data_IF_475936126272
#
_entry.id   IF_475936126272
#
_cell.length_a   1.000
_cell.length_b   1.000
_cell.length_c   1.000
_cell.angle_alpha   90.00
_cell.angle_beta   90.00
_cell.angle_gamma   90.00
#
_symmetry.space_group_name_H-M   'P 1'
#
loop_
_entity.id
_entity.type
_entity.pdbx_description
1 polymer ?
#
# COMPACT_ATOMS: atom_id res chain seq x y z
N UNK A 1 9.04 -22.77 -22.16
CA UNK A 1 10.52 -23.41 -22.88
C UNK A 1 11.32 -23.31 -21.51
N UNK A 2 11.97 -24.24 -21.18
CA UNK A 2 13.17 -24.06 -20.30
C UNK A 2 14.40 -23.58 -20.91
N UNK A 3 15.36 -22.88 -19.80
CA UNK A 3 16.61 -22.60 -20.00
C UNK A 3 17.61 -22.78 -20.84
N UNK A 4 17.82 -24.48 -20.95
CA UNK A 4 18.32 -25.54 -21.32
C UNK A 4 17.89 -25.52 -22.56
N UNK A 5 16.72 -25.54 -23.02
CA UNK A 5 15.97 -25.68 -24.24
C UNK A 5 16.15 -24.74 -25.36
N UNK A 6 15.99 -23.26 -24.48
CA UNK A 6 16.39 -21.91 -25.43
C UNK A 6 17.67 -21.78 -25.93
N UNK A 7 18.89 -22.31 -24.74
CA UNK A 7 20.24 -21.97 -24.97
C UNK A 7 20.58 -23.52 -26.14
N UNK A 8 19.92 -24.31 -26.36
CA UNK A 8 19.94 -24.95 -27.26
C UNK A 8 19.36 -24.87 -28.93
N UNK A 9 18.22 -24.19 -28.66
CA UNK A 9 17.91 -23.29 -30.03
C UNK A 9 18.49 -22.10 -30.46
N UNK A 10 19.05 -21.52 -29.65
CA UNK A 10 19.87 -20.11 -30.12
C UNK A 10 21.44 -20.76 -30.45
N UNK A 11 21.82 -21.72 -30.15
CA UNK A 11 23.34 -22.29 -30.37
C UNK A 11 24.04 -21.58 -29.57
N UNK A 12 23.65 -21.81 -28.15
CA UNK A 12 24.63 -20.92 -27.05
C UNK A 12 25.22 -21.70 -25.93
N UNK A 13 26.32 -21.57 -25.53
CA UNK A 13 27.16 -22.59 -24.55
C UNK A 13 26.13 -22.20 -23.47
N UNK A 14 26.26 -22.87 -22.20
CA UNK A 14 25.65 -22.78 -21.00
C UNK A 14 26.48 -21.01 -20.14
N UNK A 15 27.83 -21.48 -20.32
CA UNK A 15 28.82 -20.40 -19.80
C UNK A 15 28.48 -18.79 -20.39
N UNK A 16 28.80 -18.66 -21.72
CA UNK A 16 27.93 -17.68 -22.50
C UNK A 16 27.10 -17.36 -21.98
N UNK A 17 25.66 -18.15 -21.82
CA UNK A 17 24.77 -17.79 -21.52
C UNK A 17 24.68 -17.25 -20.11
N UNK A 18 25.03 -17.37 -19.23
CA UNK A 18 25.36 -17.31 -17.42
C UNK A 18 26.03 -15.87 -17.45
N UNK A 19 27.50 -16.00 -18.28
CA UNK A 19 28.03 -14.94 -18.09
C UNK A 19 27.21 -13.68 -18.95
N UNK A 20 26.35 -13.66 -20.04
CA UNK A 20 25.10 -12.49 -19.97
C UNK A 20 24.31 -11.98 -19.12
N UNK A 21 23.68 -13.12 -18.48
CA UNK A 21 22.53 -13.08 -17.40
C UNK A 21 22.84 -12.41 -16.46
N UNK A 22 24.32 -11.88 -15.99
CA UNK A 22 24.75 -11.18 -14.94
C UNK A 22 25.53 -9.90 -15.13
N UNK A 23 24.96 -9.43 -16.32
CA UNK A 23 25.65 -8.31 -17.06
C UNK A 23 24.32 -7.58 -16.49
N UNK A 24 24.60 -6.41 -16.19
CA UNK A 24 23.31 -5.08 -15.79
C UNK A 24 23.47 -3.78 -16.42
N UNK A 25 22.70 -3.53 -17.47
CA UNK A 25 22.47 -1.70 -18.16
C UNK A 25 22.14 -2.25 -19.72
N UNK A 26 22.01 -1.11 -19.87
CA UNK A 26 21.04 -0.93 -21.04
C UNK A 26 21.86 -1.17 -22.24
N UNK A 27 23.30 -1.30 -22.37
CA UNK A 27 24.03 -1.26 -23.58
C UNK A 27 24.94 -2.60 -23.55
N UNK A 28 24.73 -2.81 -22.00
CA UNK A 28 25.96 -3.93 -21.26
C UNK A 28 25.99 -5.39 -22.07
N UNK A 29 24.98 -5.40 -22.73
CA UNK A 29 25.03 -6.95 -23.38
C UNK A 29 25.02 -6.60 -24.84
N UNK A 30 25.23 -5.47 -25.16
CA UNK A 30 24.74 -5.61 -27.01
C UNK A 30 26.47 -6.64 -27.64
N UNK A 31 27.79 -6.63 -26.92
CA UNK A 31 28.86 -7.02 -27.71
C UNK A 31 28.78 -8.93 -27.15
N UNK A 32 27.93 -9.16 -26.39
CA UNK A 32 27.74 -10.27 -26.06
C UNK A 32 26.97 -11.40 -27.62
N UNK A 33 28.25 -12.45 -27.63
CA UNK A 33 27.46 -13.22 -28.46
C UNK A 33 26.04 -13.93 -28.43
N UNK A 34 25.22 -13.75 -27.19
CA UNK A 34 23.89 -13.76 -26.89
C UNK A 34 23.01 -13.06 -27.44
N UNK A 35 23.42 -12.27 -27.10
CA UNK A 35 22.10 -11.12 -27.36
C UNK A 35 21.55 -11.15 -29.02
N UNK A 36 22.33 -11.20 -29.96
CA UNK A 36 21.76 -10.71 -31.39
C UNK A 36 20.86 -12.25 -31.62
N UNK A 37 21.77 -13.47 -31.56
CA UNK A 37 20.51 -14.93 -31.77
C UNK A 37 19.11 -14.72 -30.81
N UNK A 38 19.36 -14.43 -29.45
CA UNK A 38 18.12 -13.95 -28.60
C UNK A 38 17.23 -13.69 -29.05
N UNK A 39 18.24 -12.06 -29.44
CA UNK A 39 16.90 -11.16 -30.19
C UNK A 39 16.40 -11.61 -31.33
N UNK A 40 16.73 -12.51 -32.32
CA UNK A 40 16.17 -13.07 -33.49
C UNK A 40 15.35 -14.20 -32.93
N UNK A 41 15.46 -14.70 -31.81
CA UNK A 41 14.64 -15.67 -31.29
C UNK A 41 13.00 -15.28 -31.30
N UNK A 42 13.48 -14.23 -30.43
CA UNK A 42 11.99 -13.20 -29.76
C UNK A 42 11.21 -12.63 -30.46
N UNK A 43 12.01 -11.88 -31.83
CA UNK A 43 11.10 -11.26 -32.76
C UNK A 43 10.75 -12.20 -33.46
N UNK A 44 11.14 -13.73 -33.89
CA UNK A 44 10.20 -14.78 -34.84
C UNK A 44 9.11 -15.07 -34.15
N UNK A 45 9.37 -15.30 -32.47
CA UNK A 45 8.04 -15.60 -31.56
C UNK A 45 7.25 -14.62 -31.97
N UNK A 46 7.14 -13.22 -31.61
CA UNK A 46 6.56 -11.66 -31.98
C UNK A 46 5.56 -11.94 -33.44
N UNK A 47 6.44 -11.80 -34.19
CA UNK A 47 5.99 -12.28 -35.40
C UNK A 47 4.58 -13.39 -35.47
N UNK A 48 4.84 -14.10 -34.77
CA UNK A 48 4.40 -15.34 -34.90
C UNK A 48 2.81 -15.27 -34.16
N UNK A 49 2.52 -13.88 -33.55
CA UNK A 49 1.47 -13.47 -31.90
C UNK A 49 1.96 -14.37 -30.78
N UNK A 50 2.69 -14.97 -30.49
CA UNK A 50 3.54 -15.87 -29.25
C UNK A 50 3.96 -14.88 -28.38
N UNK A 51 3.11 -14.12 -27.56
CA UNK A 51 3.62 -12.63 -26.49
C UNK A 51 4.44 -13.70 -25.45
N UNK A 52 5.75 -13.37 -25.38
CA UNK A 52 6.53 -13.97 -24.33
C UNK A 52 5.61 -12.77 -23.14
N UNK A 53 5.16 -13.47 -22.35
CA UNK A 53 4.58 -13.10 -20.78
C UNK A 53 6.06 -13.56 -20.03
N UNK A 54 6.40 -12.12 -19.19
CA UNK A 54 7.69 -12.48 -18.40
C UNK A 54 7.43 -13.19 -17.56
N UNK A 55 8.50 -13.58 -16.97
CA UNK A 55 8.55 -14.43 -15.85
C UNK A 55 8.14 -14.29 -14.74
N UNK A 56 7.10 -14.10 -13.94
CA UNK A 56 6.92 -13.81 -12.27
C UNK A 56 7.74 -14.22 -11.95
N UNK A 57 8.38 -14.62 -11.09
CA UNK A 57 9.22 -15.44 -10.17
C UNK A 57 8.06 -16.40 -9.59
N UNK A 58 8.14 -17.41 -9.65
CA UNK A 58 7.46 -18.84 -9.44
C UNK A 58 8.67 -18.72 -7.75
N UNK A 59 7.71 -18.62 -6.60
CA UNK A 59 8.12 -19.16 -5.63
C UNK A 59 7.54 -20.60 -5.72
N UNK A 60 8.52 -21.53 -5.27
CA UNK A 60 7.86 -23.46 -5.32
C UNK A 60 6.97 -22.84 -4.44
N UNK A 61 6.13 -23.90 -5.36
CA UNK A 61 4.82 -24.13 -4.43
C UNK A 61 4.97 -25.51 -4.02
N UNK A 62 4.65 -25.59 -2.75
CA UNK A 62 4.21 -26.76 -2.40
C UNK A 62 2.97 -26.92 -1.26
N UNK A 63 2.03 -27.36 -1.85
CA UNK A 63 0.41 -27.21 -1.46
C UNK A 63 -0.70 -26.51 -1.97
N UNK A 64 -1.00 -28.00 -3.27
CA UNK A 64 -2.25 -27.02 -3.98
C UNK A 64 -3.36 -27.05 -2.14
N UNK A 65 -3.99 -25.76 -3.02
CA UNK A 65 -5.25 -25.40 -2.70
C UNK A 65 -6.07 -24.37 -3.92
N UNK A 66 -7.02 -25.09 -4.42
CA UNK A 66 -8.01 -24.52 -5.47
C UNK A 66 -8.00 -23.21 -4.91
N UNK A 67 -8.61 -22.15 -5.42
CA UNK A 67 -9.40 -20.44 -5.83
C UNK A 67 -9.34 -20.36 -4.23
N UNK A 68 -8.16 -19.65 -4.29
CA UNK A 68 -8.00 -18.88 -2.86
C UNK A 68 -8.59 -17.59 -2.62
N UNK A 69 -9.89 -17.74 -2.08
CA UNK A 69 -11.00 -16.19 -1.47
C UNK A 69 -9.71 -15.87 -0.58
N UNK A 70 -9.64 -14.81 -1.32
CA UNK A 70 -8.74 -13.32 -0.37
C UNK A 70 -9.45 -13.62 0.70
N UNK A 71 -8.95 -13.76 2.00
CA UNK A 71 -9.57 -13.93 3.10
C UNK A 71 -9.84 -12.22 4.10
N UNK A 72 -9.72 -11.56 3.29
CA UNK A 72 -10.22 -10.74 3.48
C UNK A 72 -12.17 -10.50 3.85
N UNK A 73 -12.57 -9.86 5.05
CA UNK A 73 -13.97 -10.12 4.99
C UNK A 73 -14.32 -8.96 4.16
N UNK A 74 -15.25 -9.10 2.60
CA UNK A 74 -15.97 -8.06 1.70
C UNK A 74 -16.79 -7.40 2.81
N UNK A 75 -17.15 -5.90 3.00
CA UNK A 75 -17.43 -4.83 4.10
C UNK A 75 -18.59 -4.33 3.52
N UNK A 76 -18.86 -4.86 1.56
CA UNK A 76 -19.68 -4.09 1.19
C UNK A 76 -21.41 -4.08 1.49
N UNK A 77 -21.36 -4.81 2.38
CA UNK A 77 -23.07 -4.98 2.57
C UNK A 77 -23.18 -3.66 3.94
N UNK A 78 -22.34 -3.12 4.52
CA UNK A 78 -22.55 -1.82 5.49
C UNK A 78 -22.54 -0.64 5.10
N UNK A 79 -23.11 0.72 5.34
CA UNK A 79 -22.81 1.86 4.53
C UNK A 79 -22.39 2.50 6.19
N UNK A 80 -21.89 3.97 5.51
CA UNK A 80 -21.50 4.14 6.80
C UNK A 80 -21.96 5.84 6.36
N UNK A 81 -22.64 6.80 7.41
CA UNK A 81 -23.01 8.02 7.19
C UNK A 81 -21.70 8.76 6.23
N UNK A 82 -22.44 9.63 5.21
CA UNK A 82 -21.43 10.16 4.79
C UNK A 82 -19.80 9.98 3.32
N UNK A 83 -20.37 8.10 3.21
CA UNK A 83 -19.61 7.36 2.58
C UNK A 83 -20.05 7.77 1.11
N UNK A 84 -21.08 7.87 0.49
CA UNK A 84 -21.91 8.03 -0.78
C UNK A 84 -20.68 9.19 -1.30
N UNK A 85 -20.48 10.38 -0.18
CA UNK A 85 -20.15 11.24 -0.59
C UNK A 85 -18.56 11.98 -0.42
N UNK A 86 -18.04 10.65 -0.01
CA UNK A 86 -16.33 10.76 0.22
C UNK A 86 -16.26 11.54 1.45
N UNK A 87 -16.94 11.90 2.55
CA UNK A 87 -17.04 13.09 3.57
C UNK A 87 -16.95 12.51 5.39
N UNK A 88 -16.62 10.89 5.02
CA UNK A 88 -17.06 9.77 6.40
C UNK A 88 -15.70 10.58 7.70
N UNK A 89 -16.60 11.23 8.44
CA UNK A 89 -15.91 11.60 9.69
C UNK A 89 -15.11 10.73 10.26
N UNK A 90 -13.50 11.25 10.51
CA UNK A 90 -12.60 10.30 10.53
C UNK A 90 -11.72 10.73 12.16
N UNK A 91 -12.24 9.37 13.25
CA UNK A 91 -11.81 9.67 14.76
C UNK A 91 -10.83 9.16 15.04
N UNK A 92 -9.83 8.33 14.01
CA UNK A 92 -9.05 7.64 14.57
C UNK A 92 -7.76 8.62 13.81
N UNK A 93 -6.56 8.47 14.59
CA UNK A 93 -5.10 9.71 14.34
C UNK A 93 -4.45 8.31 13.04
N UNK A 94 -3.70 9.28 12.88
CA UNK A 94 -2.91 8.42 11.91
C UNK A 94 -2.13 7.17 12.45
N UNK A 95 -1.60 7.08 13.63
CA UNK A 95 -0.92 6.41 14.42
C UNK A 95 -1.53 5.24 14.42
N UNK A 96 -3.00 5.29 14.90
CA UNK A 96 -4.02 4.24 15.27
C UNK A 96 -4.27 3.22 13.59
N UNK A 97 -4.73 4.37 12.80
CA UNK A 97 -4.61 3.50 11.32
C UNK A 97 -3.40 2.35 11.11
N UNK A 98 -2.45 3.09 11.15
CA UNK A 98 -0.96 2.36 11.19
C UNK A 98 -1.05 1.21 11.57
N UNK A 99 -1.40 1.23 13.33
CA UNK A 99 -1.45 0.25 14.84
C UNK A 99 -2.60 -0.62 13.86
N UNK A 100 -4.00 -0.45 13.32
CA UNK A 100 -4.80 -0.94 12.60
C UNK A 100 -4.89 -1.60 11.68
N UNK A 101 -4.21 -1.28 10.25
CA UNK A 101 -3.30 -1.95 9.44
C UNK A 101 -1.82 -2.80 9.44
N UNK A 102 -1.25 -2.69 10.73
CA UNK A 102 -0.15 -3.41 10.89
C UNK A 102 -1.00 -4.43 11.52
N UNK A 103 -1.66 -4.83 12.41
CA UNK A 103 -2.88 -5.66 12.94
C UNK A 103 -3.33 -6.75 12.03
N UNK A 104 -4.04 -6.12 11.03
CA UNK A 104 -4.82 -6.78 10.05
C UNK A 104 -3.56 -7.28 9.05
N UNK A 105 -3.01 -7.16 8.29
CA UNK A 105 -1.68 -7.18 7.67
C UNK A 105 -0.93 -8.70 8.55
N UNK A 106 -1.35 -8.63 9.56
CA UNK A 106 -0.17 -10.23 10.56
C UNK A 106 -1.48 -11.64 10.65
N UNK A 107 -2.73 -11.22 10.17
CA UNK A 107 -3.81 -12.10 10.36
C UNK A 107 -3.32 -13.44 8.98
N UNK A 108 -3.57 -14.61 9.55
CA UNK A 108 -3.21 -15.78 8.16
C UNK A 108 -3.89 -15.06 6.77
N UNK A 109 -3.58 -15.28 5.46
CA UNK A 109 -4.53 -15.23 4.49
C UNK A 109 -5.05 -13.82 4.26
N UNK A 110 -4.67 -12.78 4.47
CA UNK A 110 -4.48 -11.54 4.53
C UNK A 110 -3.29 -10.82 3.20
N UNK A 111 -3.48 -10.07 2.46
CA UNK A 111 -2.76 -9.45 1.47
C UNK A 111 -2.81 -8.20 1.56
N UNK A 112 -1.82 -7.35 1.53
CA UNK A 112 -1.76 -6.32 1.26
C UNK A 112 -2.36 -5.69 0.20
N UNK A 113 -2.60 -6.59 -1.29
CA UNK A 113 -3.09 -6.40 -2.56
C UNK A 113 -4.82 -6.25 -2.25
N UNK A 114 -5.39 -7.43 -1.68
CA UNK A 114 -6.62 -7.53 -0.53
C UNK A 114 -6.68 -6.28 0.02
N UNK A 115 -6.10 -6.06 1.29
CA UNK A 115 -6.71 -5.34 1.71
C UNK A 115 -6.77 -3.41 0.96
N UNK A 116 -5.92 -3.30 -0.23
CA UNK A 116 -5.50 -1.89 -0.74
C UNK A 116 -6.86 -1.86 -1.87
N UNK A 117 -7.58 -3.07 -2.22
CA UNK A 117 -8.44 -3.21 -3.19
C UNK A 117 -9.85 -3.27 -2.16
N UNK A 118 -9.93 -3.62 -0.84
CA UNK A 118 -11.30 -3.31 -0.23
C UNK A 118 -11.21 -1.82 0.52
N UNK A 119 -10.08 -1.28 0.74
CA UNK A 119 -9.66 0.01 1.07
C UNK A 119 -9.80 1.25 -0.14
N UNK A 120 -9.60 0.84 -1.60
CA UNK A 120 -10.01 1.51 -2.63
C UNK A 120 -11.89 1.59 -3.03
N UNK A 121 -12.27 0.45 -2.65
CA UNK A 121 -13.82 0.27 -3.16
C UNK A 121 -14.22 1.40 -2.18
N UNK A 122 -13.82 2.05 -1.20
CA UNK A 122 -14.42 3.00 -0.33
C UNK A 122 -14.61 4.57 -1.21
N UNK A 123 -13.93 4.73 -2.31
CA UNK A 123 -14.22 6.01 -2.52
C UNK A 123 -15.18 6.08 -3.61
N UNK A 124 -16.05 6.25 -3.39
CA UNK A 124 -17.23 6.38 -4.29
C UNK A 124 -17.66 7.80 -5.39
N UNK A 125 -17.15 8.83 -5.26
CA UNK A 125 -17.12 10.20 -5.63
C UNK A 125 -16.24 10.35 -6.79
N UNK A 126 -15.11 9.96 -6.62
CA UNK A 126 -13.97 9.76 -7.90
C UNK A 126 -13.47 8.56 -8.08
N UNK A 127 -13.37 7.43 -8.49
CA UNK A 127 -12.57 5.97 -7.96
C UNK A 127 -11.09 6.51 -8.50
N UNK A 128 -10.44 6.42 -7.10
CA UNK A 128 -9.14 5.83 -6.82
C UNK A 128 -8.52 4.78 -6.15
N UNK A 129 -7.27 4.33 -7.24
CA UNK A 129 -6.63 2.78 -6.84
C UNK A 129 -5.60 3.67 -5.97
N UNK A 130 -5.26 2.72 -5.02
CA UNK A 130 -4.57 2.78 -3.97
C UNK A 130 -3.58 1.80 -4.31
N UNK A 131 -1.96 2.64 -3.82
CA UNK A 131 -1.01 1.53 -4.32
C UNK A 131 -0.18 1.25 -3.54
N UNK A 132 0.73 -0.01 -3.43
CA UNK A 132 1.17 -0.67 -2.29
C UNK A 132 2.84 0.55 -2.03
N UNK A 133 2.96 1.16 -2.61
CA UNK A 133 4.50 2.72 -2.38
C UNK A 133 3.44 3.26 -1.52
N UNK A 134 2.03 3.87 -1.88
CA UNK A 134 1.48 4.82 -1.32
C UNK A 134 1.35 4.11 0.65
N UNK A 135 0.97 2.83 0.24
CA UNK A 135 1.02 2.61 1.62
C UNK A 135 1.94 2.34 2.14
N UNK A 136 3.19 1.76 1.90
CA UNK A 136 4.13 1.40 2.47
C UNK A 136 4.69 3.00 3.34
N UNK A 137 4.68 4.07 2.43
CA UNK A 137 4.90 5.63 2.64
C UNK A 137 4.31 5.87 3.59
N UNK A 138 2.89 6.15 3.55
CA UNK A 138 1.92 5.93 4.69
C UNK A 138 2.80 5.21 6.07
N UNK A 139 2.64 3.69 6.17
CA UNK A 139 3.01 3.18 6.81
C UNK A 139 4.88 3.52 7.86
N UNK A 140 5.81 4.05 6.93
CA UNK A 140 7.15 4.43 7.32
C UNK A 140 6.87 5.53 8.05
N UNK A 141 5.81 6.67 8.00
CA UNK A 141 5.51 8.17 8.78
C UNK A 141 5.29 7.44 10.58
N UNK A 142 5.64 8.45 11.40
CA UNK A 142 4.63 8.42 12.81
C UNK A 142 4.28 10.21 13.35
N UNK A 143 3.20 9.99 14.39
CA UNK A 143 2.47 11.08 14.10
C UNK A 143 1.01 11.21 14.56
N UNK A 144 0.24 11.63 15.13
CA UNK A 144 -1.11 11.46 14.83
C UNK A 144 -1.51 12.20 13.42
N UNK A 145 -0.51 13.19 12.83
CA UNK A 145 -1.60 13.70 11.55
C UNK A 145 -0.55 13.15 10.49
N UNK A 146 0.45 12.56 10.69
CA UNK A 146 1.50 12.41 9.32
C UNK A 146 0.98 11.10 8.36
N UNK A 147 0.70 11.63 7.76
CA UNK A 147 -0.24 11.06 6.47
C UNK A 147 -1.66 11.28 6.09
N UNK A 148 -2.33 12.25 7.04
CA UNK A 148 -3.74 12.62 6.85
C UNK A 148 -4.16 12.61 5.36
N UNK A 149 -3.59 13.93 4.44
CA UNK A 149 -4.13 14.05 3.15
C UNK A 149 -4.67 12.67 2.44
N UNK A 150 -3.33 11.32 2.97
CA UNK A 150 -3.24 10.62 1.66
C UNK A 150 -4.67 9.92 1.51
N UNK A 151 -5.18 9.19 0.81
CA UNK A 151 -6.55 8.39 0.51
C UNK A 151 -5.91 7.07 1.03
N UNK A 152 -5.03 6.69 1.46
CA UNK A 152 -4.87 5.37 2.02
C UNK A 152 -5.51 5.57 3.92
N UNK A 153 -5.23 7.17 4.40
CA UNK A 153 -5.96 7.44 5.71
C UNK A 153 -7.27 7.05 5.80
N UNK A 154 -7.99 7.77 4.34
CA UNK A 154 -9.37 7.88 4.91
C UNK A 154 -10.17 6.34 4.25
N UNK A 155 -9.24 5.82 3.40
CA UNK A 155 -10.03 4.39 2.52
C UNK A 155 -10.03 3.03 4.11
N UNK A 156 -8.81 3.08 4.40
CA UNK A 156 -8.18 2.80 5.54
C UNK A 156 -9.21 3.33 6.42
N UNK A 157 -9.41 3.76 7.37
CA UNK A 157 -10.37 4.34 8.25
C UNK A 157 -12.17 3.64 7.76
N UNK A 158 -12.85 3.60 6.81
CA UNK A 158 -14.34 3.45 6.35
C UNK A 158 -13.77 2.25 6.61
N UNK A 159 -12.87 1.35 5.83
CA UNK A 159 -12.73 -0.20 5.85
C UNK A 159 -12.42 -0.91 7.32
N UNK A 160 -11.57 -0.20 8.15
CA UNK A 160 -11.81 -0.66 9.72
C UNK A 160 -13.18 -0.19 10.42
N UNK A 161 -13.95 0.67 10.09
CA UNK A 161 -15.07 0.99 10.79
C UNK A 161 -15.93 0.36 10.18
N UNK A 162 -16.28 -0.06 8.83
CA UNK A 162 -17.18 -1.18 8.17
C UNK A 162 -17.19 -2.63 8.85
N UNK A 163 -15.83 -2.90 9.23
CA UNK A 163 -15.23 -4.00 9.89
C UNK A 163 -15.90 -3.93 10.93
N UNK A 164 -15.37 -3.24 11.76
CA UNK A 164 -15.93 -3.20 13.36
C UNK A 164 -17.23 -3.64 13.55
N UNK A 165 -18.45 -2.78 12.31
CA UNK A 165 -19.67 -2.82 12.76
C UNK A 165 -19.95 -4.35 12.01
N UNK A 166 -19.29 -4.57 11.10
CA UNK A 166 -19.65 -6.08 11.02
C UNK A 166 -19.50 -7.59 11.49
N UNK A 167 -18.40 -6.93 12.58
CA UNK A 167 -18.16 -7.70 13.45
C UNK A 167 -18.53 -7.14 15.11
N UNK A 168 -20.10 -6.59 15.06
CA UNK A 168 -20.71 -6.04 15.99
C UNK A 168 -19.98 -5.47 17.38
N UNK A 169 -18.74 -4.84 17.04
CA UNK A 169 -17.98 -4.26 18.58
C UNK A 169 -17.92 -3.02 18.50
N UNK A 170 -18.33 -2.62 19.64
CA UNK A 170 -18.38 -1.54 20.33
C UNK A 170 -17.01 -0.51 20.45
N UNK A 171 -17.48 0.76 20.71
CA UNK A 171 -16.42 1.62 20.81
C UNK A 171 -15.43 1.48 21.23
N UNK A 172 -14.90 1.98 21.14
CA UNK A 172 -13.15 2.00 21.39
C UNK A 172 -13.34 3.37 22.77
N UNK A 173 -12.86 3.17 24.22
CA UNK A 173 -12.55 4.48 24.71
C UNK A 173 -11.73 6.09 24.46
N UNK A 174 -11.04 4.64 23.33
CA UNK A 174 -10.08 6.36 22.85
C UNK A 174 -10.78 6.88 21.83
N UNK A 175 -11.90 6.74 20.76
CA UNK A 175 -12.85 6.69 19.65
C UNK A 175 -13.79 8.21 20.71
N UNK A 176 -14.15 7.58 21.51
CA UNK A 176 -15.14 8.38 22.34
C UNK A 176 -14.60 9.85 23.02
N UNK A 177 -13.26 9.40 23.32
CA UNK A 177 -12.26 11.02 23.94
C UNK A 177 -12.16 11.40 22.74
N UNK A 178 -11.96 10.76 21.25
CA UNK A 178 -11.13 11.71 19.79
C UNK A 178 -12.80 12.30 19.38
N UNK A 179 -14.14 11.99 19.27
CA UNK A 179 -15.29 12.72 19.63
C UNK A 179 -15.59 14.26 20.30
N UNK A 180 -14.91 13.90 21.74
CA UNK A 180 -14.69 14.93 22.75
C UNK A 180 -13.78 15.94 22.04
N UNK A 181 -12.81 15.55 21.75
CA UNK A 181 -11.49 16.75 21.46
C UNK A 181 -11.58 17.05 19.96
N UNK A 182 -12.07 16.04 19.10
CA UNK A 182 -12.07 16.97 17.87
C UNK A 182 -14.06 15.94 17.23
N UNK A 183 -14.80 17.13 17.39
CA UNK A 183 -16.40 16.95 17.43
C UNK A 183 -16.44 17.01 16.01
N UNK A 184 -15.60 17.32 14.47
CA UNK A 184 -16.11 16.95 13.65
C UNK A 184 -14.96 16.13 12.92
N UNK A 185 -14.42 15.12 13.21
CA UNK A 185 -13.15 14.46 13.06
C UNK A 185 -11.68 15.48 12.96
N UNK A 186 -10.90 14.18 12.46
CA UNK A 186 -9.65 14.44 11.81
C UNK A 186 -9.56 15.27 10.96
N UNK A 187 -8.57 16.57 11.15
CA UNK A 187 -8.40 17.11 9.31
C UNK A 187 -7.91 16.45 8.26
N UNK A 188 -8.40 16.37 7.32
CA UNK A 188 -7.54 15.21 5.94
C UNK A 188 -7.55 16.21 5.26
N UNK A 189 -7.71 17.76 4.68
CA UNK A 189 -7.46 18.81 3.92
C UNK A 189 -6.32 19.86 3.81
N UNK A 190 -5.54 19.79 4.82
CA UNK A 190 -4.14 20.18 5.33
C UNK A 190 -3.01 19.30 6.14
N UNK A 191 -1.70 19.68 5.42
CA UNK A 191 -0.79 19.27 6.59
C UNK A 191 -0.93 19.98 7.53
N UNK A 192 -0.92 19.81 8.79
CA UNK A 192 -0.56 19.97 10.52
C UNK A 192 1.06 19.54 10.91
N UNK A 193 1.89 20.40 9.76
CA UNK A 193 3.31 20.06 10.09
C UNK A 193 4.30 21.29 10.77
N UNK A 194 3.21 22.16 10.41
CA UNK A 194 3.72 23.78 10.62
C UNK A 194 2.39 24.58 11.70
N UNK A 195 3.24 25.33 12.41
CA UNK A 195 2.06 26.12 13.55
C UNK A 195 3.07 27.47 13.96
N UNK A 196 2.54 28.63 13.62
CA UNK A 196 2.83 29.48 14.02
C UNK A 196 3.25 30.13 15.36
N UNK A 197 4.14 30.01 16.30
CA UNK A 197 4.22 30.12 17.88
C UNK A 197 5.28 31.33 17.77
N UNK A 198 5.16 32.15 19.76
CA UNK A 198 5.80 33.34 19.83
C UNK A 198 7.38 32.61 20.17
N UNK A 199 8.49 33.65 19.89
CA UNK A 199 9.38 33.09 20.02
C UNK A 199 9.95 32.89 21.29
N UNK A 200 10.14 32.02 21.35
CA UNK A 200 10.87 31.10 22.81
C UNK A 200 10.01 29.69 22.77
N UNK A 201 8.91 29.44 22.08
CA UNK A 201 7.85 28.74 22.51
C UNK A 201 8.14 27.20 21.63
N UNK A 202 7.85 26.17 22.07
CA UNK A 202 7.65 24.96 20.90
C UNK A 202 6.23 24.03 21.48
N UNK A 203 6.30 23.26 20.08
CA UNK A 203 4.73 23.32 19.89
C UNK A 203 5.22 21.48 18.99
N UNK A 204 4.03 20.69 20.13
CA UNK A 204 3.91 19.33 19.43
C UNK A 204 2.56 19.19 19.36
N UNK A 205 2.37 17.67 18.65
CA UNK A 205 1.02 17.06 18.81
C UNK A 205 1.29 16.04 19.83
N UNK A 206 0.04 16.03 20.63
CA UNK A 206 -0.25 14.65 21.75
C UNK A 206 -0.62 13.02 20.96
N UNK A 207 -0.99 12.47 21.70
CA UNK A 207 -1.26 11.08 21.02
C UNK A 207 -2.35 11.42 20.44
N UNK A 208 -3.47 12.60 20.95
CA UNK A 208 -4.82 12.69 20.27
C UNK A 208 -5.26 13.21 18.93
N UNK A 209 -3.58 13.93 18.40
CA UNK A 209 -3.58 14.96 17.60
C UNK A 209 -3.87 16.56 17.96
N UNK A 210 -4.02 16.41 19.43
CA UNK A 210 -3.75 18.14 20.19
C UNK A 210 -3.05 18.72 19.95
N UNK A 211 -2.90 20.45 20.07
CA UNK A 211 -1.82 20.80 19.49
C UNK A 211 -1.10 21.43 21.38
N UNK A 212 -0.23 21.16 21.37
CA UNK A 212 0.49 21.71 22.99
C UNK A 212 1.57 22.90 22.32
N UNK A 213 1.55 23.52 22.98
CA UNK A 213 2.24 24.91 22.95
C UNK A 213 3.24 24.88 24.47
N UNK A 214 4.80 24.55 24.29
CA UNK A 214 5.13 24.65 25.42
C UNK A 214 5.68 25.71 25.85
N UNK A 215 5.58 26.60 26.38
CA UNK A 215 5.67 28.30 26.81
C UNK A 215 7.43 27.78 27.20
N UNK A 216 8.49 28.62 26.24
CA UNK A 216 9.97 29.09 26.70
C UNK A 216 9.84 29.78 27.91
N UNK A 217 10.95 29.57 29.20
CA UNK A 217 10.96 30.35 30.25
C UNK A 217 11.25 31.66 29.37
N UNK A 218 11.17 32.97 30.10
CA UNK A 218 11.35 33.80 30.11
C UNK A 218 12.55 34.64 30.27
N UNK A 219 13.66 34.63 29.85
CA UNK A 219 15.13 35.21 29.85
C UNK A 219 14.65 36.64 30.03
#
# INVERSE_FOLDING_TARGET
MKVGEFQKLINITPNAYSRFMGQHGKDKGLESSVYIPAWAFFRRRELKGIKSKPNKKMKKDDGAAEGGKDSVPSVDDVRLEGEEEDKVEIFDTCDDIRKKINAHLKKPGVTQASFLRCASASFHTKPRKLTSAQLSAFRSKKGPYDGNMTGIYYGAYVYFEKLRIKEGKPESKKRLEMEEIHPYGMETGHRMDCLIVRKGDSWHHDAYGKVIVNRGSRS
#
